data_IF_399589226346
#
_entry.id   IF_399589226346
#
_cell.length_a   1.000
_cell.length_b   1.000
_cell.length_c   1.000
_cell.angle_alpha   90.00
_cell.angle_beta   90.00
_cell.angle_gamma   90.00
#
_symmetry.space_group_name_H-M   'P 1'
#
loop_
_entity.id
_entity.type
_entity.pdbx_description
1 polymer ?
#
# COMPACT_ATOMS: atom_id res chain seq x y z
N UNK A 1 5.91 0.21 -8.54
CA UNK A 1 6.34 -0.77 -7.55
C UNK A 1 6.68 -1.95 -8.51
N UNK A 2 6.00 -2.74 -9.52
CA UNK A 2 6.54 -3.44 -10.74
C UNK A 2 8.00 -3.48 -10.73
N UNK A 3 8.68 -2.58 -11.14
CA UNK A 3 9.95 -2.53 -11.58
C UNK A 3 10.74 -2.92 -10.27
N UNK A 4 10.37 -2.48 -8.61
CA UNK A 4 11.13 -2.70 -7.73
C UNK A 4 11.25 -4.40 -7.58
N UNK A 5 9.99 -5.15 -7.80
CA UNK A 5 10.02 -6.66 -7.53
C UNK A 5 10.89 -7.73 -8.64
N UNK A 6 10.80 -6.90 -10.11
CA UNK A 6 11.06 -7.34 -10.80
C UNK A 6 12.39 -7.40 -10.96
N UNK A 7 13.46 -6.51 -10.32
CA UNK A 7 14.91 -6.24 -10.20
C UNK A 7 14.94 -6.84 -8.60
N UNK A 8 14.45 -7.62 -8.21
CA UNK A 8 14.52 -8.04 -6.63
C UNK A 8 13.76 -9.29 -6.84
N UNK A 9 13.77 -10.31 -8.36
CA UNK A 9 13.11 -11.62 -8.84
C UNK A 9 12.04 -11.86 -7.97
N UNK A 10 11.35 -10.68 -7.40
CA UNK A 10 10.11 -11.18 -6.49
C UNK A 10 9.04 -11.24 -7.71
N UNK A 11 7.97 -12.45 -7.88
CA UNK A 11 6.73 -12.24 -9.07
C UNK A 11 6.00 -11.38 -8.28
N UNK A 12 5.10 -10.73 -8.86
CA UNK A 12 4.30 -9.24 -8.80
C UNK A 12 3.67 -9.59 -10.26
N UNK A 13 2.18 -9.26 -9.27
CA UNK A 13 1.33 -8.72 -10.54
C UNK A 13 0.70 -7.27 -9.88
N UNK A 14 0.55 -6.54 -11.02
CA UNK A 14 -0.18 -5.95 -10.91
C UNK A 14 -2.03 -5.26 -11.58
N UNK A 15 -2.78 -4.67 -10.95
CA UNK A 15 -3.92 -4.41 -10.92
C UNK A 15 -3.73 -2.95 -11.52
N UNK A 16 -4.27 -2.80 -12.86
CA UNK A 16 -4.19 -1.46 -13.53
C UNK A 16 -5.04 -0.78 -13.33
N UNK A 17 -5.27 0.40 -13.30
CA UNK A 17 -6.29 1.42 -13.88
C UNK A 17 -5.75 2.45 -14.48
N UNK A 18 -7.30 3.29 -14.82
CA UNK A 18 -7.23 4.66 -15.37
C UNK A 18 -6.27 5.55 -14.27
N UNK A 19 -5.53 6.50 -15.15
CA UNK A 19 -4.81 7.62 -14.00
C UNK A 19 -5.30 8.96 -13.31
N UNK A 20 -6.58 8.82 -13.67
CA UNK A 20 -7.80 9.59 -12.99
C UNK A 20 -8.99 8.77 -12.42
N UNK A 21 -8.97 7.50 -12.47
CA UNK A 21 -9.78 6.73 -11.31
C UNK A 21 -9.06 6.19 -9.67
N UNK A 22 -9.76 6.13 -9.38
CA UNK A 22 -9.50 5.48 -7.82
C UNK A 22 -9.38 4.05 -8.00
N UNK A 23 -8.71 3.21 -7.09
CA UNK A 23 -8.08 1.46 -6.70
C UNK A 23 -9.84 1.83 -6.61
N UNK A 24 -10.78 0.96 -7.18
CA UNK A 24 -12.09 0.42 -6.49
C UNK A 24 -11.67 -0.77 -5.25
N UNK A 25 -12.42 -0.86 -4.34
CA UNK A 25 -11.77 -1.92 -3.49
C UNK A 25 -12.90 -3.10 -3.67
N UNK A 26 -13.72 -3.01 -4.38
CA UNK A 26 -14.77 -4.04 -5.09
C UNK A 26 -13.84 -4.63 -6.56
N UNK A 27 -12.99 -4.45 -7.22
CA UNK A 27 -12.51 -4.80 -8.02
C UNK A 27 -10.91 -5.80 -7.37
N UNK A 28 -10.63 -5.23 -6.65
CA UNK A 28 -9.82 -5.96 -5.70
C UNK A 28 -9.73 -7.17 -4.68
N UNK A 29 -11.30 -6.90 -4.82
CA UNK A 29 -12.26 -8.14 -3.55
C UNK A 29 -12.40 -8.95 -4.62
N UNK A 30 -12.77 -8.86 -6.09
CA UNK A 30 -12.93 -10.45 -6.90
C UNK A 30 -11.73 -10.42 -7.41
N UNK A 31 -10.52 -9.64 -7.24
CA UNK A 31 -9.32 -10.49 -7.95
C UNK A 31 -9.25 -11.55 -6.84
N UNK A 32 -8.70 -11.00 -5.59
CA UNK A 32 -8.12 -11.61 -4.00
C UNK A 32 -8.78 -13.00 -4.60
N UNK A 33 -10.48 -13.07 -4.67
CA UNK A 33 -10.95 -14.22 -4.78
C UNK A 33 -11.19 -15.05 -5.76
N UNK A 34 -10.68 -14.64 -6.51
CA UNK A 34 -10.44 -15.33 -7.98
C UNK A 34 -9.47 -16.99 -7.41
N UNK A 35 -10.33 -18.06 -8.03
CA UNK A 35 -9.46 -19.65 -7.43
C UNK A 35 -8.04 -19.56 -7.92
N UNK A 36 -7.31 -19.70 -6.80
CA UNK A 36 -5.82 -19.64 -7.07
C UNK A 36 -4.96 -18.68 -6.41
N UNK A 37 -5.51 -17.53 -6.25
CA UNK A 37 -5.34 -16.50 -6.43
C UNK A 37 -4.33 -16.23 -4.86
N UNK A 38 -2.95 -16.58 -4.29
CA UNK A 38 -2.19 -16.29 -3.13
C UNK A 38 -1.50 -15.01 -3.23
N UNK A 39 -1.38 -13.81 -2.49
CA UNK A 39 -1.24 -13.15 -2.37
C UNK A 39 -0.39 -12.83 -1.12
N UNK A 40 1.12 -12.96 -1.03
CA UNK A 40 1.81 -12.69 0.62
C UNK A 40 1.91 -11.37 0.57
N UNK A 41 1.59 -10.18 -0.29
CA UNK A 41 1.87 -9.07 -0.14
C UNK A 41 1.06 -7.80 -1.08
N UNK A 42 0.13 -7.43 -0.40
CA UNK A 42 -0.48 -6.41 -1.23
C UNK A 42 0.33 -4.90 -1.33
N UNK A 43 0.34 -4.36 -2.15
CA UNK A 43 0.74 -3.10 -1.89
C UNK A 43 0.05 -1.93 -2.62
N UNK A 44 -0.32 -0.66 -1.89
CA UNK A 44 -0.91 0.53 -2.61
C UNK A 44 -0.42 1.69 -2.05
N UNK A 45 -0.85 2.93 -3.24
CA UNK A 45 -0.22 4.01 -3.21
C UNK A 45 -1.60 4.72 -2.75
N UNK A 46 -1.29 5.76 -1.90
CA UNK A 46 -2.52 6.60 -1.01
C UNK A 46 -3.30 7.71 -2.17
N UNK A 47 -1.73 8.15 -1.97
CA UNK A 47 -2.11 9.33 -3.24
C UNK A 47 -1.07 9.66 -4.60
N UNK A 48 -1.73 9.23 -5.69
CA UNK A 48 -0.98 8.91 -6.80
C UNK A 48 -0.26 10.66 -7.28
N UNK A 49 0.57 10.86 -7.22
CA UNK A 49 1.30 12.38 -6.99
C UNK A 49 1.07 12.74 -8.50
N UNK A 50 0.94 12.36 -9.72
CA UNK A 50 1.17 12.70 -10.90
C UNK A 50 -0.43 13.31 -11.61
N UNK A 51 -1.25 12.41 -11.23
CA UNK A 51 -2.88 12.60 -11.26
C UNK A 51 -3.21 13.61 -10.14
N UNK A 52 -3.15 12.97 -9.09
CA UNK A 52 -3.27 13.93 -7.60
C UNK A 52 -4.85 12.85 -7.11
N UNK A 53 -4.76 12.13 -7.30
CA UNK A 53 -5.98 10.50 -7.15
C UNK A 53 -5.39 10.27 -5.43
N UNK A 54 -6.53 10.14 -4.95
CA UNK A 54 -6.59 9.47 -3.23
C UNK A 54 -7.04 8.15 -3.21
N UNK A 55 -6.62 7.31 -3.23
CA UNK A 55 -7.08 5.83 -2.72
C UNK A 55 -7.79 5.56 -1.56
N UNK A 56 -8.49 4.84 -1.87
CA UNK A 56 -9.42 4.75 -0.58
C UNK A 56 -8.58 2.94 0.41
N UNK A 57 -7.10 3.61 0.59
CA UNK A 57 -6.36 2.40 1.06
C UNK A 57 -6.94 2.18 2.72
N UNK A 58 -8.15 2.47 3.57
CA UNK A 58 -8.51 1.89 4.60
C UNK A 58 -9.33 1.07 4.08
N UNK A 59 -10.24 1.13 2.83
CA UNK A 59 -11.15 0.07 2.93
C UNK A 59 -10.78 -0.91 1.91
N UNK A 60 -9.69 -0.47 1.53
CA UNK A 60 -8.87 -1.58 0.50
C UNK A 60 -8.08 -2.63 1.58
N UNK A 61 -7.32 -2.19 2.67
CA UNK A 61 -6.99 -2.90 3.40
C UNK A 61 -7.93 -3.66 4.00
N UNK A 62 -9.15 -3.39 4.48
CA UNK A 62 -10.24 -4.01 5.14
C UNK A 62 -11.10 -4.90 4.26
N UNK A 63 -10.54 -4.90 2.50
CA UNK A 63 -10.64 -6.49 2.08
C UNK A 63 -9.53 -7.33 1.73
N UNK A 64 -8.34 -6.72 1.62
CA UNK A 64 -7.18 -7.39 1.83
C UNK A 64 -7.08 -8.55 2.95
N UNK A 65 -7.34 -7.92 4.28
CA UNK A 65 -7.49 -8.27 5.86
C UNK A 65 -8.35 -9.58 5.67
N UNK A 66 -9.79 -9.57 4.75
CA UNK A 66 -10.86 -10.31 4.81
C UNK A 66 -10.49 -11.54 3.97
N UNK A 67 -10.22 -11.01 2.75
CA UNK A 67 -9.51 -12.10 1.95
C UNK A 67 -8.45 -12.81 1.74
N UNK A 68 -7.40 -12.24 2.16
CA UNK A 68 -5.90 -12.76 2.46
C UNK A 68 -5.53 -12.31 3.83
N UNK A 69 -6.26 -13.03 5.04
CA UNK A 69 -5.36 -12.11 6.08
C UNK A 69 -4.31 -12.08 6.69
N UNK A 70 -3.85 -12.82 5.95
CA UNK A 70 -1.67 -13.50 6.03
C UNK A 70 -1.22 -12.27 5.25
N UNK A 71 -1.69 -11.77 4.38
CA UNK A 71 -1.20 -10.72 3.51
C UNK A 71 -0.57 -9.66 4.04
N UNK A 72 0.58 -9.12 3.80
CA UNK A 72 1.07 -8.20 3.96
C UNK A 72 0.08 -6.63 3.01
N UNK A 73 0.07 -5.71 4.25
CA UNK A 73 -0.91 -4.81 3.52
C UNK A 73 -0.06 -3.43 3.75
N UNK A 74 0.97 -3.52 2.52
CA UNK A 74 1.62 -1.76 2.54
C UNK A 74 1.26 -0.71 1.41
N UNK A 75 1.15 0.10 2.37
CA UNK A 75 0.51 1.79 1.90
C UNK A 75 2.03 2.48 1.54
N UNK A 76 1.95 3.57 0.56
CA UNK A 76 2.86 4.26 0.16
C UNK A 76 2.37 5.77 0.05
N UNK A 77 2.39 6.18 0.87
CA UNK A 77 2.11 7.69 1.36
C UNK A 77 2.99 8.59 1.48
N UNK A 78 4.05 8.70 0.52
CA UNK A 78 4.94 9.62 0.15
C UNK A 78 4.63 10.81 0.01
N UNK A 79 3.28 11.18 -0.76
CA UNK A 79 2.86 12.80 -1.37
C UNK A 79 1.52 12.87 -0.54
N UNK A 80 0.80 12.02 0.65
CA UNK A 80 -0.19 12.21 1.74
C UNK A 80 0.05 12.10 2.89
N UNK A 81 1.01 11.99 3.80
CA UNK A 81 1.37 11.64 5.26
C UNK A 81 1.79 13.05 5.62
N UNK A 82 0.52 13.54 6.76
CA UNK A 82 0.80 14.53 7.64
C UNK A 82 -0.07 15.73 6.72
N UNK A 83 -0.92 15.62 5.33
CA UNK A 83 -1.59 15.87 4.50
C UNK A 83 -2.76 15.61 4.39
N UNK A 84 -3.06 14.34 4.74
CA UNK A 84 -4.15 13.28 4.40
C UNK A 84 -4.99 12.78 5.63
N UNK A 85 -6.12 12.57 5.92
CA UNK A 85 -6.10 12.05 7.23
C UNK A 85 -6.12 10.18 6.83
N UNK A 86 -5.15 9.27 7.80
CA UNK A 86 -5.10 7.89 7.30
C UNK A 86 -5.24 7.39 8.44
N UNK A 87 -6.36 6.55 8.62
CA UNK A 87 -6.27 5.62 9.84
C UNK A 87 -5.45 4.10 10.06
N UNK A 88 -4.10 4.12 10.34
CA UNK A 88 -3.37 3.41 10.35
C UNK A 88 -3.80 1.70 10.35
N UNK A 89 -4.29 1.95 12.19
CA UNK A 89 -5.11 1.00 12.51
C UNK A 89 -6.20 0.17 11.88
N UNK A 90 -7.18 1.55 11.80
CA UNK A 90 -9.11 1.15 11.00
C UNK A 90 -8.64 0.71 9.55
N UNK A 91 -7.60 1.29 9.09
CA UNK A 91 -7.10 0.44 7.49
C UNK A 91 -6.18 -0.83 7.69
N UNK A 92 -6.24 -1.22 8.66
CA UNK A 92 -4.97 -2.30 9.20
C UNK A 92 -3.51 -2.77 7.91
N UNK A 93 -3.42 -1.54 8.27
CA UNK A 93 -1.97 -1.39 7.42
C UNK A 93 -0.66 -2.05 8.18
N UNK A 94 -0.13 -2.90 7.25
CA UNK A 94 1.19 -3.33 8.22
C UNK A 94 2.42 -2.90 8.18
N UNK A 95 2.75 -2.05 6.86
CA UNK A 95 3.84 -0.80 6.54
C UNK A 95 3.05 0.13 5.65
N UNK A 96 3.42 1.62 6.20
CA UNK A 96 2.92 2.53 5.57
C UNK A 96 4.70 3.33 5.61
N UNK A 97 4.92 3.94 4.24
CA UNK A 97 6.03 4.43 3.97
C UNK A 97 5.58 5.82 3.55
N UNK A 98 7.15 7.05 3.82
CA UNK A 98 6.87 8.10 3.45
C UNK A 98 7.78 8.67 3.36
N UNK A 99 8.09 9.74 3.38
CA UNK A 99 9.55 10.83 3.07
C UNK A 99 9.37 11.84 4.28
N UNK A 100 10.22 12.84 4.54
CA UNK A 100 10.34 14.22 5.05
C UNK A 100 10.10 15.22 4.03
N UNK A 101 10.59 15.33 2.64
CA UNK A 101 10.61 16.81 1.87
C UNK A 101 8.98 16.22 1.13
N UNK A 102 8.20 16.16 1.69
CA UNK A 102 6.72 16.25 0.72
C UNK A 102 6.00 16.94 1.80
N UNK A 103 5.16 16.78 2.75
CA UNK A 103 3.63 17.60 3.13
C UNK A 103 4.78 17.95 4.72
N UNK A 104 5.73 17.02 5.05
CA UNK A 104 5.83 17.58 6.30
C UNK A 104 7.16 18.87 5.85
N UNK A 105 7.69 19.06 4.95
CA UNK A 105 8.49 20.37 4.73
C UNK A 105 9.92 19.88 5.24
N UNK A 106 10.01 18.97 4.82
CA UNK A 106 11.68 18.58 5.67
C UNK A 106 12.65 18.74 5.27
N UNK A 107 13.65 18.47 4.95
CA UNK A 107 14.56 18.07 3.81
C UNK A 107 14.86 16.79 2.95
N UNK A 108 15.28 17.08 1.81
CA UNK A 108 15.30 15.59 0.88
C UNK A 108 16.60 14.84 1.80
N UNK A 109 16.32 13.31 1.19
CA UNK A 109 17.27 12.74 1.15
C UNK A 109 16.90 11.35 2.61
N UNK A 110 15.83 11.84 3.30
CA UNK A 110 15.25 10.83 4.50
C UNK A 110 13.91 10.43 4.08
N UNK A 111 13.38 9.09 4.52
CA UNK A 111 12.50 8.32 4.11
C UNK A 111 12.13 7.57 5.59
N UNK A 112 11.10 7.19 5.68
CA UNK A 112 10.84 6.76 7.27
C UNK A 112 9.49 5.46 6.78
N UNK A 113 9.13 4.74 7.25
CA UNK A 113 8.02 3.51 7.99
C UNK A 113 7.60 3.46 9.17
N UNK A 114 6.45 2.89 8.80
CA UNK A 114 5.31 3.16 10.01
C UNK A 114 5.14 1.98 10.02
N UNK A 115 5.40 1.07 10.69
CA UNK A 115 4.90 -0.92 10.38
C UNK A 115 4.63 -1.38 11.74
N UNK A 116 3.75 -2.33 11.18
CA UNK A 116 3.23 -3.19 12.67
C UNK A 116 4.40 -3.74 13.85
N UNK A 117 4.25 -3.53 14.71
CA UNK A 117 5.29 -4.49 16.09
C UNK A 117 5.67 -6.07 15.44
N UNK A 118 4.42 -6.72 15.12
CA UNK A 118 4.57 -7.95 14.89
C UNK A 118 4.99 -8.24 13.31
N UNK A 119 4.35 -7.67 12.17
CA UNK A 119 4.97 -7.17 10.94
C UNK A 119 6.45 -7.33 10.81
N UNK A 120 6.52 -6.50 11.52
CA UNK A 120 8.50 -6.16 11.67
C UNK A 120 8.84 -7.08 12.33
N UNK A 121 8.42 -7.54 13.49
CA UNK A 121 8.95 -8.92 13.82
C UNK A 121 9.45 -10.19 12.77
N UNK A 122 8.41 -10.23 12.18
CA UNK A 122 8.13 -11.20 10.76
C UNK A 122 9.16 -11.37 9.83
N UNK A 123 9.30 -10.13 9.42
CA UNK A 123 10.24 -9.38 8.01
C UNK A 123 11.70 -9.76 8.66
N UNK A 124 12.15 -10.88 9.35
CA UNK A 124 13.70 -11.22 9.67
C UNK A 124 13.75 -12.12 8.60
N UNK A 125 14.73 -11.23 7.86
CA UNK A 125 15.79 -11.83 6.54
C UNK A 125 16.56 -13.46 6.77
#
# INVERSE_FOLDING_TARGET
>A
MKVICDTSGIPAEVLEFPENNIVDPDTVSRHLSTPGAEYTTVAVVHCETSSGVINPVEEIGRVVKRLAPDAIYFVDAMSSFGAVPLDVKGGRLDFLVSSANKCLQGVPGFAFVIASKVALAASKG
#
